data_IF_827113956293
#
_entry.id   IF_827113956293
#
_cell.length_a   1.000
_cell.length_b   1.000
_cell.length_c   1.000
_cell.angle_alpha   90.00
_cell.angle_beta   90.00
_cell.angle_gamma   90.00
#
_symmetry.space_group_name_H-M   'P 1'
#
loop_
_entity.id
_entity.type
_entity.pdbx_description
1 polymer ?
#
# COMPACT_ATOMS: atom_id res chain seq x y z
N UNK A 1 -6.03 -27.00 -8.32
CA UNK A 1 -6.20 -28.11 -6.58
C UNK A 1 -6.85 -29.31 -6.69
N UNK A 2 -7.32 -29.75 -8.03
CA UNK A 2 -8.52 -30.93 -8.07
C UNK A 2 -7.02 -31.68 -8.51
N UNK A 3 -6.10 -31.61 -9.33
CA UNK A 3 -5.15 -32.15 -9.89
C UNK A 3 -3.85 -32.42 -8.49
N UNK A 4 -4.04 -31.61 -7.45
CA UNK A 4 -2.99 -31.66 -6.52
C UNK A 4 -3.95 -32.63 -5.40
N UNK A 5 -4.82 -32.62 -4.90
CA UNK A 5 -5.82 -33.74 -4.30
C UNK A 5 -6.03 -32.36 -3.27
N UNK A 6 -6.12 -31.14 -3.25
CA UNK A 6 -6.19 -30.41 -1.86
C UNK A 6 -7.31 -29.42 -2.20
N UNK A 7 -8.18 -29.72 -3.24
CA UNK A 7 -9.23 -29.32 -3.44
C UNK A 7 -10.17 -28.64 -2.14
N UNK A 8 -10.47 -29.75 -1.42
CA UNK A 8 -11.36 -29.60 0.08
C UNK A 8 -10.43 -28.69 1.10
N UNK A 9 -9.07 -28.21 0.90
CA UNK A 9 -8.43 -27.25 1.74
C UNK A 9 -7.71 -26.06 0.75
N UNK A 10 -9.02 -25.47 -0.58
CA UNK A 10 -8.12 -24.21 -0.96
C UNK A 10 -9.19 -23.51 -1.48
N UNK A 11 -9.96 -22.49 -0.90
CA UNK A 11 -11.29 -21.50 -0.97
C UNK A 11 -10.62 -20.48 -1.89
N UNK A 12 -11.22 -20.78 -3.08
CA UNK A 12 -10.72 -19.23 -4.52
C UNK A 12 -12.00 -18.04 -3.96
N UNK A 13 -11.98 -17.24 -2.71
CA UNK A 13 -13.16 -16.31 -2.27
C UNK A 13 -12.86 -14.98 -3.77
N UNK A 14 -12.23 -15.05 -4.53
CA UNK A 14 -12.39 -14.17 -5.79
C UNK A 14 -12.42 -12.69 -4.94
N UNK A 15 -12.90 -11.52 -5.22
CA UNK A 15 -13.04 -10.36 -5.32
C UNK A 15 -13.67 -10.11 -3.95
N UNK A 16 -13.47 -9.44 -2.78
CA UNK A 16 -13.29 -9.08 -1.61
C UNK A 16 -13.72 -7.61 -1.14
N UNK A 17 -15.00 -7.55 -1.01
CA UNK A 17 -15.18 -6.07 -0.63
C UNK A 17 -14.84 -5.48 0.67
N UNK A 18 -15.31 -6.89 1.64
CA UNK A 18 -14.58 -6.35 3.16
C UNK A 18 -12.73 -7.70 2.77
N UNK A 19 -11.65 -6.71 2.66
CA UNK A 19 -10.61 -7.57 2.55
C UNK A 19 -9.95 -7.67 4.48
N UNK A 20 -10.35 -6.79 5.11
CA UNK A 20 -10.26 -6.80 6.24
C UNK A 20 -10.92 -7.58 7.43
N UNK A 21 -12.06 -8.30 7.49
CA UNK A 21 -12.41 -9.82 7.86
C UNK A 21 -12.11 -11.04 7.30
N UNK A 22 -11.40 -10.64 6.35
CA UNK A 22 -10.64 -12.12 5.64
C UNK A 22 -9.06 -11.97 6.24
N UNK A 23 -8.51 -11.25 6.20
CA UNK A 23 -7.06 -10.79 7.51
C UNK A 23 -7.52 -11.16 8.78
N UNK A 24 -8.47 -10.58 9.45
CA UNK A 24 -8.60 -10.76 10.97
C UNK A 24 -9.05 -12.37 11.39
N UNK A 25 -10.11 -13.09 9.93
CA UNK A 25 -10.00 -14.82 10.05
C UNK A 25 -8.62 -15.34 9.82
N UNK A 26 -7.72 -14.73 8.75
CA UNK A 26 -6.54 -15.95 8.72
C UNK A 26 -5.20 -15.83 9.92
N UNK A 27 -4.37 -16.51 10.01
CA UNK A 27 -3.51 -17.07 10.66
C UNK A 27 -1.79 -16.46 10.21
N UNK A 28 -1.27 -16.46 9.17
CA UNK A 28 -0.47 -16.50 8.38
C UNK A 28 -1.05 -15.55 6.93
N UNK A 29 -0.30 -14.89 6.07
CA UNK A 29 -0.48 -14.39 5.14
C UNK A 29 0.78 -14.70 3.85
N UNK A 30 0.75 -14.76 2.87
CA UNK A 30 1.76 -15.83 2.26
C UNK A 30 1.96 -14.78 0.38
N UNK A 31 3.25 -14.19 0.21
CA UNK A 31 2.94 -13.43 -1.17
C UNK A 31 4.43 -13.89 -1.77
N UNK A 32 3.61 -15.09 -2.96
CA UNK A 32 5.49 -15.89 -3.34
C UNK A 32 5.11 -14.99 -4.76
N UNK A 33 5.02 -13.72 -4.92
CA UNK A 33 4.90 -12.80 -6.02
C UNK A 33 6.97 -13.15 -6.48
N UNK A 34 6.71 -13.07 -8.11
CA UNK A 34 7.73 -13.11 -9.11
C UNK A 34 9.01 -11.41 -8.86
N UNK A 35 7.59 -10.59 -8.75
CA UNK A 35 7.59 -9.11 -8.92
C UNK A 35 6.79 -8.18 -7.78
N UNK A 36 7.81 -7.23 -7.80
CA UNK A 36 6.69 -6.52 -7.15
C UNK A 36 7.30 -4.93 -7.29
N UNK A 37 6.21 -3.79 -6.79
CA UNK A 37 7.07 -2.61 -6.71
C UNK A 37 6.83 -2.07 -5.49
N UNK A 38 5.59 -2.28 -4.97
CA UNK A 38 5.76 -1.66 -3.78
C UNK A 38 4.09 -2.60 -3.07
N UNK A 39 4.33 -3.85 -2.36
CA UNK A 39 3.45 -4.82 -2.07
C UNK A 39 2.37 -4.28 -0.81
N UNK A 40 1.34 -3.10 -1.85
CA UNK A 40 0.47 -2.76 -0.25
C UNK A 40 -0.58 -3.61 0.74
N UNK A 41 -0.88 -5.19 -0.26
CA UNK A 41 -1.26 -6.45 0.05
C UNK A 41 -0.65 -6.95 1.29
N UNK A 42 0.95 -6.75 1.45
CA UNK A 42 1.73 -7.20 2.21
C UNK A 42 1.43 -6.14 3.64
N UNK A 43 1.60 -4.91 3.00
CA UNK A 43 1.31 -3.79 4.43
C UNK A 43 0.03 -4.03 5.12
N UNK A 44 -0.88 -4.42 4.09
CA UNK A 44 -2.14 -4.38 4.74
C UNK A 44 -2.46 -5.76 5.75
N UNK A 45 -1.72 -6.65 5.50
CA UNK A 45 -1.97 -7.85 6.07
C UNK A 45 -0.81 -7.77 7.20
N UNK A 46 0.47 -7.19 7.50
CA UNK A 46 1.38 -6.43 8.46
C UNK A 46 0.10 -5.72 9.55
N UNK A 47 -0.39 -4.76 8.94
CA UNK A 47 -1.26 -3.48 9.72
C UNK A 47 -2.17 -4.48 10.83
N UNK A 48 -2.80 -5.68 9.82
CA UNK A 48 -3.78 -6.81 10.52
C UNK A 48 -3.17 -7.64 11.31
N UNK A 49 -2.04 -7.17 11.47
CA UNK A 49 -1.15 -8.00 12.74
C UNK A 49 -0.67 -9.56 12.18
N UNK A 50 -0.83 -10.16 11.01
CA UNK A 50 -0.49 -11.13 10.39
C UNK A 50 1.21 -11.71 10.51
N UNK A 51 1.40 -12.92 10.91
CA UNK A 51 3.03 -13.32 10.84
C UNK A 51 2.62 -13.01 9.00
N UNK A 52 4.02 -12.76 8.07
CA UNK A 52 3.87 -13.07 6.82
C UNK A 52 5.06 -13.87 5.94
N UNK A 53 4.69 -14.32 5.54
CA UNK A 53 5.96 -14.79 4.26
C UNK A 53 5.64 -14.47 3.19
N UNK A 54 7.12 -13.87 2.44
CA UNK A 54 7.37 -13.23 1.10
C UNK A 54 8.15 -13.92 0.25
N UNK A 55 8.01 -13.27 -1.39
CA UNK A 55 9.41 -13.69 -2.01
C UNK A 55 9.68 -12.53 -2.06
N UNK A 56 11.31 -12.80 -1.53
CA UNK A 56 12.69 -11.86 -1.92
C UNK A 56 12.73 -11.22 -3.82
N UNK A 57 11.92 -11.11 -4.37
CA UNK A 57 11.94 -10.31 -5.22
C UNK A 57 12.52 -8.88 -5.91
N UNK A 58 13.28 -8.70 -6.78
CA UNK A 58 13.74 -7.30 -6.86
C UNK A 58 12.56 -6.27 -6.45
N UNK A 59 13.22 -4.78 -5.96
CA UNK A 59 11.98 -4.22 -5.68
C UNK A 59 10.80 -3.83 -4.85
N UNK A 60 10.82 -5.17 -3.77
CA UNK A 60 9.79 -5.70 -3.32
C UNK A 60 9.85 -6.01 -1.86
N UNK A 61 9.46 -7.30 -1.33
CA UNK A 61 9.34 -7.45 0.12
C UNK A 61 10.02 -7.07 0.90
N UNK A 62 11.58 -6.79 0.48
CA UNK A 62 12.96 -7.13 1.30
C UNK A 62 13.09 -5.51 2.06
N UNK A 63 12.73 -4.79 1.40
CA UNK A 63 12.06 -3.06 1.59
C UNK A 63 11.33 -3.01 2.77
N UNK A 64 10.09 -3.77 3.01
CA UNK A 64 9.70 -3.34 4.03
C UNK A 64 9.76 -5.17 5.16
N UNK A 65 10.15 -5.79 4.95
CA UNK A 65 10.17 -7.20 6.04
C UNK A 65 12.24 -6.82 6.12
N UNK A 66 12.24 -7.15 7.62
CA UNK A 66 13.50 -7.73 8.20
C UNK A 66 13.16 -9.36 8.38
N UNK A 67 13.96 -9.97 7.86
CA UNK A 67 13.96 -11.37 8.06
C UNK A 67 14.42 -12.16 9.38
N UNK A 68 13.12 -12.72 10.04
CA UNK A 68 12.84 -13.38 11.05
C UNK A 68 12.85 -12.19 12.12
N UNK A 69 12.27 -11.16 12.23
CA UNK A 69 11.97 -10.08 12.83
C UNK A 69 10.61 -9.69 12.90
N UNK A 70 10.33 -9.51 11.40
CA UNK A 70 8.39 -9.00 11.63
C UNK A 70 8.01 -9.70 9.71
N UNK A 71 9.31 -10.67 9.65
CA UNK A 71 8.23 -11.54 8.75
C UNK A 71 9.10 -12.71 8.00
N UNK A 72 9.10 -13.07 7.45
CA UNK A 72 9.86 -14.65 6.69
C UNK A 72 10.05 -13.95 5.18
N UNK A 73 11.55 -14.01 4.87
CA UNK A 73 11.73 -13.99 3.05
C UNK A 73 12.19 -15.30 2.80
N UNK A 74 11.70 -15.75 1.52
CA UNK A 74 12.09 -16.81 1.07
C UNK A 74 12.82 -16.62 -0.66
N UNK A 75 13.69 -17.80 -0.94
CA UNK A 75 14.12 -17.23 -2.45
C UNK A 75 12.71 -17.22 -3.46
N UNK A 76 12.73 -16.22 -4.25
CA UNK A 76 11.59 -16.48 -5.79
C UNK A 76 11.32 -17.35 -6.04
N UNK A 77 10.26 -17.96 -6.63
CA UNK A 77 10.08 -19.57 -7.55
C UNK A 77 10.08 -20.65 -6.71
N UNK A 78 10.80 -20.55 -5.45
CA UNK A 78 10.93 -22.01 -4.55
C UNK A 78 9.33 -22.05 -3.85
N UNK A 79 8.85 -23.14 -4.66
CA UNK A 79 7.46 -23.82 -3.85
C UNK A 79 8.35 -24.78 -2.83
N UNK A 80 9.14 -24.94 -2.63
CA UNK A 80 10.05 -25.50 -1.22
C UNK A 80 9.83 -25.34 0.28
N UNK A 81 11.01 -24.05 -0.20
CA UNK A 81 11.11 -23.04 0.83
C UNK A 81 9.90 -22.06 1.24
N UNK A 82 8.62 -21.90 0.50
CA UNK A 82 6.98 -21.68 0.90
C UNK A 82 7.15 -22.23 1.64
N UNK A 83 6.68 -23.27 1.23
CA UNK A 83 6.23 -24.95 1.99
C UNK A 83 6.92 -24.58 3.25
N UNK A 84 8.09 -25.16 3.49
CA UNK A 84 8.99 -25.14 4.66
C UNK A 84 8.81 -23.89 5.50
N UNK A 85 8.56 -22.74 5.37
CA UNK A 85 8.07 -21.00 5.65
C UNK A 85 7.06 -21.65 6.54
N UNK A 86 5.85 -22.12 5.80
CA UNK A 86 4.70 -21.99 5.98
C UNK A 86 4.39 -23.13 6.80
N UNK A 87 4.78 -24.11 7.08
CA UNK A 87 5.06 -25.04 7.81
C UNK A 87 5.70 -24.70 9.13
N UNK A 88 6.53 -24.09 9.24
CA UNK A 88 7.24 -23.49 10.71
C UNK A 88 6.55 -22.42 11.30
N UNK A 89 5.22 -22.00 10.21
CA UNK A 89 4.63 -20.81 11.17
C UNK A 89 3.16 -21.59 11.59
N UNK A 90 3.06 -22.31 10.85
CA UNK A 90 1.71 -23.47 11.01
C UNK A 90 2.09 -23.76 12.95
N UNK A 91 3.36 -24.60 12.81
CA UNK A 91 3.89 -25.58 13.82
C UNK A 91 4.05 -24.84 15.59
N UNK A 92 4.34 -23.00 14.61
CA UNK A 92 5.09 -22.37 15.93
C UNK A 92 4.40 -21.56 16.10
N UNK A 93 3.63 -21.28 17.38
CA UNK A 93 2.63 -20.23 17.60
C UNK A 93 3.37 -19.33 18.46
N UNK A 94 4.36 -19.12 18.95
CA UNK A 94 5.01 -18.44 19.42
C UNK A 94 6.07 -17.44 18.55
N UNK A 95 6.88 -18.16 17.51
CA UNK A 95 7.10 -17.68 16.63
C UNK A 95 5.98 -17.02 15.82
N UNK A 96 4.88 -16.80 15.79
CA UNK A 96 3.61 -15.95 14.13
C UNK A 96 3.74 -15.06 15.43
N UNK A 97 3.37 -15.13 16.99
CA UNK A 97 3.39 -13.82 17.94
C UNK A 97 4.49 -13.27 18.54
N UNK A 98 5.29 -13.05 17.95
CA UNK A 98 6.63 -12.29 18.11
C UNK A 98 6.96 -11.90 16.79
N UNK A 99 6.82 -12.80 15.40
CA UNK A 99 6.83 -11.69 14.15
C UNK A 99 5.48 -10.89 13.83
N UNK A 100 4.37 -11.39 14.07
CA UNK A 100 2.90 -10.46 14.07
C UNK A 100 3.81 -9.40 15.30
N UNK A 101 3.86 -9.25 16.46
CA UNK A 101 4.52 -8.25 17.15
C UNK A 101 5.07 -7.36 16.52
N UNK A 102 6.55 -7.73 15.58
CA UNK A 102 7.45 -7.53 14.94
C UNK A 102 6.96 -6.41 13.85
N UNK A 103 5.70 -6.70 13.54
CA UNK A 103 4.71 -6.35 12.00
C UNK A 103 4.13 -5.04 12.58
N UNK A 104 4.18 -4.45 13.83
CA UNK A 104 3.85 -3.35 14.19
C UNK A 104 4.95 -2.27 13.60
N UNK A 105 5.90 -2.67 13.81
CA UNK A 105 7.18 -1.53 13.26
C UNK A 105 7.32 -1.11 12.09
N UNK A 106 6.77 -1.73 11.56
CA UNK A 106 6.40 -1.82 9.67
C UNK A 106 5.30 -0.45 9.42
N UNK A 107 4.29 -0.92 10.18
CA UNK A 107 2.97 -0.08 10.29
C UNK A 107 3.60 1.42 10.36
N UNK A 108 4.38 1.70 11.33
CA UNK A 108 4.98 3.07 11.89
C UNK A 108 5.84 3.38 11.04
N UNK A 109 6.94 2.53 10.08
CA UNK A 109 7.29 2.91 8.82
C UNK A 109 6.91 4.01 8.31
N UNK A 110 5.45 3.33 7.53
CA UNK A 110 4.93 3.58 6.44
C UNK A 110 3.28 4.42 6.49
N UNK A 111 2.86 4.38 7.65
CA UNK A 111 1.59 5.00 7.92
C UNK A 111 1.81 6.28 7.03
N UNK A 112 0.36 7.22 6.68
CA UNK A 112 0.42 7.95 6.01
C UNK A 112 1.29 9.37 6.36
N UNK A 113 0.86 9.26 7.90
CA UNK A 113 1.76 10.61 8.17
C UNK A 113 2.85 10.37 8.50
N UNK A 114 4.13 9.61 8.49
CA UNK A 114 5.21 8.89 8.24
C UNK A 114 5.47 9.32 6.95
N UNK A 115 4.89 9.11 5.92
CA UNK A 115 5.61 9.34 4.29
C UNK A 115 5.26 10.93 4.06
N UNK A 116 3.84 11.47 4.27
CA UNK A 116 3.64 12.83 4.32
C UNK A 116 4.67 13.53 4.96
N UNK A 117 5.46 13.53 6.00
CA UNK A 117 6.23 14.22 7.01
C UNK A 117 7.71 13.99 5.69
N UNK A 118 7.72 12.86 5.24
CA UNK A 118 9.30 12.90 4.02
C UNK A 118 8.73 13.93 2.82
N UNK A 119 7.96 13.35 2.82
CA UNK A 119 7.23 14.35 1.20
C UNK A 119 7.61 16.10 1.80
N UNK A 120 6.76 16.03 2.22
CA UNK A 120 6.42 17.84 2.95
C UNK A 120 8.75 18.40 3.04
N UNK A 121 9.14 17.49 3.76
CA UNK A 121 10.44 17.35 3.83
C UNK A 121 11.13 18.03 2.75
N UNK A 122 11.07 16.67 1.69
CA UNK A 122 11.89 16.95 0.21
C UNK A 122 11.54 17.94 -0.21
N UNK A 123 9.63 18.36 -0.61
CA UNK A 123 9.51 19.51 -1.28
C UNK A 123 10.03 20.57 -0.65
N UNK A 124 10.48 20.78 0.75
CA UNK A 124 10.29 21.83 1.40
C UNK A 124 11.99 22.40 0.89
N UNK A 125 12.76 21.38 0.95
CA UNK A 125 14.19 21.38 0.41
C UNK A 125 14.65 21.69 -0.96
N UNK A 126 13.95 20.84 -1.60
CA UNK A 126 14.03 21.23 -3.28
C UNK A 126 13.28 22.82 -3.40
N UNK A 127 12.49 22.94 -2.40
CA UNK A 127 11.87 24.84 -3.23
C UNK A 127 12.88 25.74 -2.50
N UNK A 128 13.35 25.56 -1.47
CA UNK A 128 14.66 26.43 -0.67
C UNK A 128 16.07 26.30 -2.00
N UNK A 129 16.62 25.44 -2.16
CA UNK A 129 17.38 25.10 -3.08
C UNK A 129 17.73 25.77 -4.82
N UNK A 130 15.81 25.79 -5.02
CA UNK A 130 15.31 26.35 -6.17
C UNK A 130 15.03 28.17 -5.87
N UNK A 131 15.20 28.17 -4.78
CA UNK A 131 15.34 29.45 -4.22
C UNK A 131 16.35 30.14 -4.19
N UNK A 132 17.27 30.30 -5.01
CA UNK A 132 18.83 30.92 -4.71
C UNK A 132 18.81 32.23 -5.45
N UNK A 133 19.49 33.12 -4.95
CA UNK A 133 19.32 34.69 -5.30
C UNK A 133 19.90 35.06 -6.70
N UNK A 134 18.99 34.87 -7.55
CA UNK A 134 18.95 34.96 -9.24
C UNK A 134 18.24 34.84 -9.99
N UNK A 135 17.04 33.87 -9.28
CA UNK A 135 15.91 33.86 -10.23
C UNK A 135 14.91 35.05 -9.90
N UNK A 136 14.92 35.94 -11.20
CA UNK A 136 14.81 36.90 -11.25
C UNK A 136 13.37 37.07 -11.60
N UNK A 137 11.84 36.53 -11.15
CA UNK A 137 11.20 36.51 -10.87
C UNK A 137 9.87 37.44 -10.42
N UNK A 138 10.66 38.89 -10.14
CA UNK A 138 9.93 40.04 -10.25
C UNK A 138 10.28 40.31 -11.55
N UNK A 139 9.98 40.13 -12.73
CA UNK A 139 9.69 40.89 -13.51
C UNK A 139 8.24 41.41 -13.45
N UNK A 140 7.56 42.84 -14.05
CA UNK A 140 6.72 43.26 -14.05
C UNK A 140 5.21 41.94 -14.36
N UNK A 141 4.11 41.61 -13.42
CA UNK A 141 3.56 40.94 -13.69
C UNK A 141 2.46 41.86 -15.17
N UNK A 142 2.56 40.66 -16.33
CA UNK A 142 1.94 41.11 -16.85
C UNK A 142 0.40 41.07 -16.90
N UNK A 143 0.04 42.66 -17.14
CA UNK A 143 -1.88 42.30 -16.75
C UNK A 143 -2.67 40.79 -17.22
N UNK A 144 -3.31 40.56 -16.71
CA UNK A 144 -3.89 39.76 -16.33
C UNK A 144 -4.88 40.10 -18.20
N UNK A 145 -5.17 38.85 -19.11
CA UNK A 145 -5.67 39.42 -20.04
C UNK A 145 -7.51 39.40 -19.67
N UNK A 146 -8.54 40.15 -20.15
CA UNK A 146 -9.59 39.77 -19.68
C UNK A 146 -10.42 38.73 -20.33
N UNK A 147 -9.68 37.80 -21.62
CA UNK A 147 -9.91 36.73 -21.32
C UNK A 147 -9.63 35.03 -20.58
N UNK A 148 -9.06 35.93 -19.78
CA UNK A 148 -8.55 34.63 -18.76
C UNK A 148 -9.68 34.42 -17.52
N UNK A 149 -10.36 35.51 -16.96
CA UNK A 149 -11.65 35.48 -15.51
C UNK A 149 -12.54 35.16 -16.16
N UNK A 150 -13.11 35.38 -17.12
CA UNK A 150 -14.40 34.52 -17.87
C UNK A 150 -14.51 32.99 -17.82
N UNK A 151 -13.06 32.82 -17.71
CA UNK A 151 -12.99 31.22 -17.84
C UNK A 151 -12.75 30.31 -16.41
N UNK A 152 -12.39 30.96 -15.62
CA UNK A 152 -12.36 30.59 -13.73
C UNK A 152 -13.96 30.58 -13.79
N UNK A 153 -14.68 31.50 -14.09
CA UNK A 153 -16.10 31.67 -13.75
C UNK A 153 -16.99 30.67 -14.23
N UNK A 154 -16.79 30.03 -15.38
CA UNK A 154 -17.57 29.00 -16.04
C UNK A 154 -17.03 27.27 -15.58
N UNK A 155 -16.25 27.48 -15.13
CA UNK A 155 -15.51 26.24 -14.86
C UNK A 155 -16.16 25.52 -12.96
N UNK A 156 -16.30 27.01 -12.21
CA UNK A 156 -16.91 27.04 -10.92
C UNK A 156 -18.42 26.68 -11.15
N UNK A 157 -18.64 27.54 -11.81
CA UNK A 157 -20.54 26.47 -12.33
C UNK A 157 -20.82 25.68 -12.96
N UNK A 158 -19.78 24.64 -13.34
CA UNK A 158 -19.95 23.93 -13.63
C UNK A 158 -19.77 22.87 -12.75
N UNK A 159 -19.16 22.90 -11.92
CA UNK A 159 -18.69 22.08 -10.88
C UNK A 159 -19.49 22.32 -9.62
N UNK A 160 -20.47 23.36 -9.57
CA UNK A 160 -21.49 23.54 -8.40
C UNK A 160 -23.16 22.76 -9.25
N UNK A 161 -22.96 22.77 -10.80
CA UNK A 161 -24.26 22.24 -11.85
C UNK A 161 -24.08 20.48 -11.19
N UNK A 162 -22.60 19.67 -11.62
CA UNK A 162 -22.78 18.82 -11.26
C UNK A 162 -22.92 18.38 -9.98
N UNK A 163 -22.82 18.63 -8.91
CA UNK A 163 -22.91 18.59 -7.31
C UNK A 163 -24.45 18.40 -6.71
N UNK A 164 -25.65 18.17 -7.99
CA UNK A 164 -26.93 18.48 -7.28
C UNK A 164 -27.92 17.48 -8.06
N UNK A 165 -27.00 16.38 -8.80
CA UNK A 165 -28.12 15.57 -9.46
C UNK A 165 -27.12 13.28 -9.24
N UNK A 166 -27.24 13.59 -7.69
CA UNK A 166 -27.21 12.14 -7.01
C UNK A 166 -27.39 11.69 -5.65
N UNK A 167 -29.29 12.79 -5.28
CA UNK A 167 -29.99 12.08 -4.34
C UNK A 167 -31.49 11.57 -5.25
N UNK A 168 -31.20 10.32 -5.50
CA UNK A 168 -32.66 9.76 -4.84
C UNK A 168 -32.28 8.04 -5.85
N UNK A 169 -32.81 6.77 -4.77
CA UNK A 169 -32.78 6.17 -4.86
C UNK A 169 -34.20 5.56 -4.64
N UNK A 170 -34.82 4.58 -5.82
CA UNK A 170 -35.25 3.52 -5.13
C UNK A 170 -35.43 1.91 -6.24
N UNK A 171 -35.29 1.07 -5.34
CA UNK A 171 -35.85 -0.14 -6.02
C UNK A 171 -35.30 -1.30 -7.05
N UNK A 172 -34.26 -1.96 -7.14
CA UNK A 172 -35.15 -3.70 -7.21
C UNK A 172 -34.11 -4.44 -7.28
#
# INVERSE_FOLDING_TARGET
AASCGVADRVRLLGRQADIWSVYAAADVFALPSRFEGFPNALLEAMAAGLPVVAADCPAGPREIIRHERDGLLIPTEDANALGRALSRLMSDADLRARLAAGAVSVVDRYRPDAIQRRWDALISEVSRRHRSPGDGRNGPQKPRSPASEGRAAELDERHQAEGHLQEEDPDE
#
